data_IF_091704541832
#
_entry.id   IF_091704541832
#
_cell.length_a   1.000
_cell.length_b   1.000
_cell.length_c   1.000
_cell.angle_alpha   90.00
_cell.angle_beta   90.00
_cell.angle_gamma   90.00
#
_symmetry.space_group_name_H-M   'P 1'
#
loop_
_entity.id
_entity.type
_entity.pdbx_description
1 polymer ?
#
# COMPACT_ATOMS: atom_id res chain seq x y z
N UNK A 1 -15.99 17.96 20.13
CA UNK A 1 -15.73 16.02 20.00
C UNK A 1 -14.85 16.57 18.55
N UNK A 2 -13.86 16.08 17.78
CA UNK A 2 -14.05 15.35 16.74
C UNK A 2 -13.78 13.74 16.58
N UNK A 3 -15.28 13.51 15.62
CA UNK A 3 -15.46 12.31 15.63
C UNK A 3 -14.51 11.55 14.48
N UNK A 4 -13.58 10.58 15.53
CA UNK A 4 -12.71 10.09 14.58
C UNK A 4 -13.70 8.75 13.81
N UNK A 5 -13.08 8.79 12.19
CA UNK A 5 -13.58 7.59 11.39
C UNK A 5 -13.30 6.39 11.86
N UNK A 6 -14.56 5.68 11.62
CA UNK A 6 -13.79 4.17 12.13
C UNK A 6 -12.99 3.80 11.39
N UNK A 7 -12.92 4.03 10.24
CA UNK A 7 -11.91 3.61 8.48
C UNK A 7 -10.58 3.53 8.66
N UNK A 8 -9.90 4.83 9.87
CA UNK A 8 -8.77 4.76 10.23
C UNK A 8 -8.26 3.34 10.96
N UNK A 9 -7.50 2.72 10.07
CA UNK A 9 -6.53 1.91 10.69
C UNK A 9 -5.38 1.84 12.23
N UNK A 10 -5.07 1.20 12.65
CA UNK A 10 -3.59 1.20 13.02
C UNK A 10 -2.96 1.85 12.34
N UNK A 11 -2.10 3.37 12.39
CA UNK A 11 -1.29 4.08 12.30
C UNK A 11 -0.25 3.23 11.07
N UNK A 12 -0.89 4.53 10.07
CA UNK A 12 0.10 3.76 9.07
C UNK A 12 1.80 4.07 9.05
N UNK A 13 2.55 3.60 8.89
CA UNK A 13 3.69 3.91 9.19
C UNK A 13 4.16 5.04 7.97
N UNK A 14 5.43 6.03 8.22
CA UNK A 14 5.32 7.24 7.51
C UNK A 14 7.22 7.01 7.27
N UNK A 15 7.15 7.07 5.83
CA UNK A 15 8.70 6.92 5.67
C UNK A 15 9.37 5.97 6.16
N UNK A 16 8.74 4.51 6.04
CA UNK A 16 9.69 3.48 6.88
C UNK A 16 10.93 3.17 6.06
N UNK A 17 12.11 2.46 6.46
CA UNK A 17 12.93 2.37 5.92
C UNK A 17 12.68 0.98 5.27
N UNK A 18 13.03 1.71 3.69
CA UNK A 18 12.71 0.39 2.90
C UNK A 18 13.87 -0.34 2.83
N UNK A 19 14.17 -1.63 2.54
CA UNK A 19 15.14 -2.11 1.83
C UNK A 19 16.09 -1.73 0.87
N UNK A 20 16.94 -2.09 0.20
CA UNK A 20 17.79 -1.51 -0.99
C UNK A 20 17.52 -1.89 -1.92
N UNK A 21 16.82 -0.83 -3.10
CA UNK A 21 16.42 -1.04 -3.99
C UNK A 21 15.19 -1.82 -4.09
N UNK A 22 14.21 -1.39 -3.22
CA UNK A 22 13.10 -1.94 -2.89
C UNK A 22 12.12 -1.85 -3.90
N UNK A 23 12.14 -0.06 -4.95
CA UNK A 23 10.91 -0.04 -6.13
C UNK A 23 11.83 -0.27 -7.17
N UNK A 24 12.58 -0.86 -7.57
CA UNK A 24 13.80 -1.49 -8.15
C UNK A 24 14.16 -2.99 -8.45
N UNK A 25 13.43 -3.87 -7.73
CA UNK A 25 13.37 -5.17 -8.00
C UNK A 25 11.71 -5.91 -8.13
N UNK A 26 12.10 -6.83 -8.93
CA UNK A 26 10.86 -7.70 -9.71
C UNK A 26 9.92 -8.33 -8.11
N UNK A 27 9.00 -8.57 -8.23
CA UNK A 27 8.18 -9.57 -7.27
C UNK A 27 8.88 -10.58 -6.98
N UNK A 28 8.77 -11.41 -8.17
CA UNK A 28 9.06 -12.77 -8.83
C UNK A 28 10.51 -12.50 -8.00
N UNK A 29 11.72 -11.76 -7.70
CA UNK A 29 12.56 -11.74 -7.08
C UNK A 29 12.81 -11.40 -6.03
N UNK A 30 11.84 -11.11 -5.46
CA UNK A 30 11.76 -10.61 -3.79
C UNK A 30 11.82 -11.82 -3.10
N UNK A 31 12.49 -11.97 -1.61
CA UNK A 31 12.70 -12.84 -0.69
C UNK A 31 11.38 -13.23 -0.26
N UNK A 32 10.90 -14.52 0.31
CA UNK A 32 10.24 -14.77 1.04
C UNK A 32 9.69 -13.77 2.50
N UNK A 33 10.85 -13.60 3.28
CA UNK A 33 10.85 -12.87 4.61
C UNK A 33 10.39 -10.60 4.11
N UNK A 34 11.30 -10.83 2.55
CA UNK A 34 11.05 -8.99 1.86
C UNK A 34 8.89 -9.09 1.68
N UNK A 35 8.64 -10.48 1.43
CA UNK A 35 7.31 -10.75 0.91
C UNK A 35 6.13 -10.17 2.06
N UNK A 36 6.76 -11.36 3.19
CA UNK A 36 6.07 -11.72 4.23
C UNK A 36 6.04 -10.47 5.17
N UNK A 37 7.18 -9.88 4.99
CA UNK A 37 7.01 -8.13 5.49
C UNK A 37 6.03 -6.87 5.01
N UNK A 38 6.11 -6.78 3.94
CA UNK A 38 6.13 -5.80 3.43
C UNK A 38 4.67 -6.11 1.88
N UNK A 39 4.43 -7.45 1.84
CA UNK A 39 3.08 -7.26 0.81
C UNK A 39 2.14 -6.80 1.90
N UNK A 40 1.12 -6.45 1.02
CA UNK A 40 -0.57 -5.73 1.39
C UNK A 40 -0.16 -5.34 2.45
N UNK A 41 0.88 -4.93 3.10
CA UNK A 41 1.40 -3.24 3.90
C UNK A 41 1.45 -2.21 3.63
N UNK A 42 0.10 -1.40 3.58
CA UNK A 42 0.30 -0.01 2.86
C UNK A 42 1.53 0.88 4.16
N UNK A 43 1.87 1.87 3.41
CA UNK A 43 2.78 3.02 4.26
C UNK A 43 2.64 4.23 3.16
N UNK A 44 2.75 5.49 3.68
CA UNK A 44 2.89 6.96 3.32
C UNK A 44 4.41 7.13 3.54
N UNK A 45 4.36 8.34 2.48
CA UNK A 45 5.41 8.70 2.37
C UNK A 45 5.72 10.39 2.37
N UNK A 46 6.44 11.02 3.20
CA UNK A 46 5.99 12.61 3.70
C UNK A 46 5.58 13.26 2.64
N UNK A 47 5.65 13.55 1.08
CA UNK A 47 4.86 13.71 0.10
C UNK A 47 3.19 13.69 0.62
N UNK A 48 2.78 13.00 1.29
CA UNK A 48 1.35 12.55 1.43
C UNK A 48 1.29 11.54 0.51
N UNK A 49 2.14 10.92 -0.14
CA UNK A 49 1.43 9.83 -0.78
C UNK A 49 1.31 8.33 -0.46
N UNK A 50 0.11 7.51 -0.50
CA UNK A 50 0.28 6.09 -0.05
C UNK A 50 1.13 5.06 -0.92
N UNK A 51 1.77 4.19 -0.74
CA UNK A 51 2.20 3.17 -1.33
C UNK A 51 2.44 1.90 -0.52
N UNK A 52 1.92 0.61 -1.59
CA UNK A 52 1.99 -0.52 -1.07
C UNK A 52 2.24 -1.50 -2.32
N UNK A 53 3.43 -2.27 -1.35
CA UNK A 53 3.46 -3.49 -2.34
C UNK A 53 2.69 -4.48 -1.91
N UNK A 54 1.83 -4.58 -3.71
CA UNK A 54 0.56 -5.74 -3.74
C UNK A 54 0.59 -6.16 -4.79
N UNK A 55 1.52 -6.26 -5.84
CA UNK A 55 1.03 -6.70 -7.33
C UNK A 55 0.25 -6.04 -8.07
N UNK A 56 -0.22 -4.75 -7.65
CA UNK A 56 -0.23 -3.57 -8.76
C UNK A 56 0.67 -3.74 -9.76
N UNK A 57 2.07 -3.03 -9.53
CA UNK A 57 3.46 -3.39 -10.54
C UNK A 57 3.91 -4.12 -10.09
N UNK A 58 4.77 -4.69 -10.85
CA UNK A 58 5.48 -5.97 -11.18
C UNK A 58 6.39 -5.82 -10.41
N UNK A 59 7.49 -4.43 -10.50
CA UNK A 59 8.55 -4.72 -9.95
C UNK A 59 8.73 -3.50 -8.62
N UNK A 60 7.59 -2.66 -8.51
CA UNK A 60 7.58 -1.58 -7.41
C UNK A 60 6.47 -1.96 -6.52
N UNK A 61 6.32 -0.79 -5.96
CA UNK A 61 5.44 -0.55 -4.86
C UNK A 61 4.53 0.31 -5.58
N UNK A 62 3.05 -0.07 -5.72
CA UNK A 62 1.93 0.66 -5.95
C UNK A 62 1.47 1.88 -5.23
N UNK A 63 1.66 3.13 -6.21
CA UNK A 63 0.76 4.63 -5.60
C UNK A 63 -1.06 4.39 -5.57
N UNK A 64 -1.05 4.42 -4.29
CA UNK A 64 -2.49 3.78 -3.74
C UNK A 64 -3.15 5.79 -4.00
N UNK A 65 -2.61 6.61 -3.68
CA UNK A 65 -3.24 7.96 -4.34
C UNK A 65 -2.58 8.83 -3.41
N UNK A 66 -2.74 10.28 -3.44
CA UNK A 66 -1.78 11.15 -3.16
C UNK A 66 -2.93 12.33 -1.71
N UNK A 67 -2.95 12.35 -0.90
CA UNK A 67 -3.80 13.27 0.07
C UNK A 67 -3.09 14.60 0.84
N UNK A 68 -3.85 15.58 1.53
CA UNK A 68 -3.18 16.53 2.13
C UNK A 68 -3.07 16.75 3.93
N UNK A 69 -3.56 15.62 4.46
CA UNK A 69 -3.27 14.71 6.23
C UNK A 69 -2.72 13.78 5.74
N UNK A 70 -2.83 13.48 7.15
CA UNK A 70 -2.51 12.44 7.66
C UNK A 70 -3.35 11.21 7.95
N UNK A 71 -4.16 11.62 8.16
CA UNK A 71 -5.80 11.13 8.67
C UNK A 71 -6.51 10.60 7.47
N UNK A 72 -6.32 11.76 6.12
CA UNK A 72 -6.70 11.11 5.00
C UNK A 72 -5.84 10.19 4.55
N UNK A 73 -4.60 9.75 4.58
CA UNK A 73 -3.64 8.47 4.58
C UNK A 73 -3.93 7.80 4.65
N UNK A 74 -4.32 7.49 6.13
CA UNK A 74 -4.84 6.54 7.29
C UNK A 74 -6.28 5.78 6.39
N UNK A 75 -6.94 6.80 5.76
CA UNK A 75 -8.31 6.19 5.23
C UNK A 75 -7.91 5.87 3.53
N UNK A 76 -7.29 6.29 3.18
CA UNK A 76 -6.94 6.42 1.47
C UNK A 76 -6.17 4.63 1.24
N UNK A 77 -5.21 4.61 2.63
CA UNK A 77 -4.66 3.28 2.34
C UNK A 77 -5.63 2.34 3.11
N UNK A 78 -6.27 2.31 4.03
CA UNK A 78 -7.21 0.91 4.19
C UNK A 78 -8.24 1.20 3.09
N UNK A 79 -8.72 1.82 2.27
CA UNK A 79 -9.88 1.80 1.42
C UNK A 79 -9.27 1.46 -0.09
N UNK A 80 -8.50 1.42 -0.17
CA UNK A 80 -7.26 1.46 -1.63
C UNK A 80 -6.80 -0.12 -1.79
N UNK A 81 -6.23 -0.63 -0.20
CA UNK A 81 -5.64 -1.93 0.02
C UNK A 81 -7.01 -2.86 -0.38
N UNK A 82 -8.18 -2.41 0.43
CA UNK A 82 -9.08 -3.30 0.86
C UNK A 82 -9.93 -3.72 -0.51
N UNK A 83 -10.16 -2.51 -1.52
CA UNK A 83 -10.81 -2.42 -2.73
C UNK A 83 -9.84 -3.94 -3.62
N UNK A 84 -8.51 -3.44 -3.10
CA UNK A 84 -7.34 -4.31 -4.31
C UNK A 84 -7.52 -5.52 -3.96
N UNK A 85 -7.60 -6.01 -2.52
CA UNK A 85 -7.75 -7.08 -2.68
C UNK A 85 -8.65 -7.97 -2.37
N UNK A 86 -9.50 -7.37 -2.49
CA UNK A 86 -10.97 -7.47 -2.86
C UNK A 86 -10.90 -8.06 -4.58
N UNK A 87 -10.15 -7.07 -5.40
CA UNK A 87 -10.23 -6.97 -6.77
C UNK A 87 -9.62 -8.71 -7.00
N UNK A 88 -8.10 -8.74 -6.40
CA UNK A 88 -6.92 -10.17 -6.70
C UNK A 88 -8.15 -11.01 -5.89
N UNK A 89 -8.86 -11.01 -5.29
CA UNK A 89 -9.71 -12.15 -4.78
C UNK A 89 -11.07 -12.50 -5.88
N UNK A 90 -11.05 -11.80 -7.25
CA UNK A 90 -11.83 -12.11 -7.64
C UNK A 90 -11.73 -13.57 -8.79
N UNK A 91 -12.20 -14.22 -8.82
CA UNK A 91 -12.31 -15.86 -9.73
C UNK A 91 -11.41 -15.55 -11.25
N UNK A 92 -11.64 -13.72 -11.77
CA UNK A 92 -11.27 -13.52 -13.03
C UNK A 92 -10.84 -12.23 -12.54
N UNK A 93 -9.57 -12.07 -12.17
CA UNK A 93 -8.51 -10.70 -12.43
C UNK A 93 -8.59 -9.94 -13.18
N UNK A 94 -9.23 -9.22 -13.60
CA UNK A 94 -8.30 -8.09 -14.65
C UNK A 94 -7.90 -6.83 -14.29
N UNK A 95 -6.61 -6.43 -14.61
CA UNK A 95 -5.85 -5.62 -14.14
C UNK A 95 -6.01 -4.65 -15.32
N UNK A 96 -6.21 -3.18 -15.31
CA UNK A 96 -6.07 -2.63 -16.37
C UNK A 96 -5.11 -2.69 -16.77
N UNK A 97 -4.82 -2.78 -18.33
CA UNK A 97 -3.55 -2.19 -19.08
C UNK A 97 -3.31 -0.72 -18.71
#
# INVERSE_FOLDING_TARGET
MVKTDKRIPSQLPLDPKLPANFDDTPNSERSKEQLDEWWDHPYGISSFTDRCLNGGARDRSSVLGKVRTYEEACVLAHDAQAKWVNTRLKPIFMYSN
#
